data_IF_227237210821
#
_entry.id   IF_227237210821
#
_cell.length_a   1.000
_cell.length_b   1.000
_cell.length_c   1.000
_cell.angle_alpha   90.00
_cell.angle_beta   90.00
_cell.angle_gamma   90.00
#
_symmetry.space_group_name_H-M   'P 1'
#
loop_
_entity.id
_entity.type
_entity.pdbx_description
1 polymer ?
#
# COMPACT_ATOMS: atom_id res chain seq x y z
N UNK A 1 -8.73 -70.32 -75.96
CA UNK A 1 -7.75 -70.00 -74.55
C UNK A 1 -8.01 -68.75 -74.08
N UNK A 2 -8.59 -68.60 -73.04
CA UNK A 2 -9.27 -67.41 -71.91
C UNK A 2 -8.45 -66.29 -71.58
N UNK A 3 -7.93 -65.49 -71.80
CA UNK A 3 -6.87 -64.57 -71.44
C UNK A 3 -7.01 -64.41 -69.22
N UNK A 4 -5.53 -64.44 -69.10
CA UNK A 4 -5.60 -64.44 -67.44
C UNK A 4 -6.40 -63.47 -67.02
N UNK A 5 -6.85 -63.54 -65.81
CA UNK A 5 -8.28 -62.17 -65.46
C UNK A 5 -6.95 -60.77 -64.47
N UNK A 6 -7.20 -60.05 -65.18
CA UNK A 6 -6.56 -58.84 -64.20
C UNK A 6 -6.93 -58.12 -62.67
N UNK A 7 -5.87 -58.67 -61.74
CA UNK A 7 -6.24 -58.53 -60.58
C UNK A 7 -6.40 -57.01 -60.34
N UNK A 8 -7.83 -56.38 -60.51
CA UNK A 8 -7.77 -55.02 -60.06
C UNK A 8 -7.75 -54.84 -58.59
N UNK A 9 -7.29 -53.45 -58.52
CA UNK A 9 -7.63 -53.18 -56.97
C UNK A 9 -8.66 -52.74 -56.36
N UNK A 10 -9.58 -53.43 -55.59
CA UNK A 10 -10.44 -52.65 -55.06
C UNK A 10 -10.61 -52.76 -54.20
N UNK A 11 -11.81 -51.47 -53.46
CA UNK A 11 -11.95 -51.36 -52.50
C UNK A 11 -12.41 -52.82 -51.62
N UNK A 12 -11.87 -52.95 -50.15
CA UNK A 12 -12.19 -54.36 -49.01
C UNK A 12 -13.67 -54.42 -49.49
N UNK A 13 -14.54 -55.59 -49.38
CA UNK A 13 -15.73 -55.72 -49.35
C UNK A 13 -16.52 -55.49 -48.20
N UNK A 14 -16.88 -54.42 -48.24
CA UNK A 14 -17.47 -53.64 -46.96
C UNK A 14 -17.15 -52.19 -46.61
N UNK A 15 -16.59 -51.92 -48.08
CA UNK A 15 -16.16 -50.34 -47.69
C UNK A 15 -15.10 -50.41 -46.71
N UNK A 16 -14.54 -48.56 -47.14
CA UNK A 16 -13.28 -48.41 -45.69
C UNK A 16 -14.08 -47.81 -44.88
N UNK A 17 -13.57 -47.82 -43.32
CA UNK A 17 -14.13 -47.13 -42.02
C UNK A 17 -14.25 -45.80 -42.67
N UNK A 18 -15.79 -45.09 -41.93
CA UNK A 18 -15.87 -43.87 -42.03
C UNK A 18 -14.81 -42.87 -40.95
N UNK A 19 -14.22 -42.22 -42.36
CA UNK A 19 -13.26 -40.87 -41.83
C UNK A 19 -13.98 -39.38 -41.07
N UNK A 20 -14.47 -39.48 -39.68
CA UNK A 20 -14.55 -38.36 -39.19
C UNK A 20 -13.93 -37.17 -39.63
N UNK A 21 -14.62 -36.00 -40.49
CA UNK A 21 -14.35 -35.07 -40.85
C UNK A 21 -14.66 -34.22 -39.98
N UNK A 22 -15.53 -34.33 -38.98
CA UNK A 22 -16.17 -32.88 -38.35
C UNK A 22 -15.38 -32.89 -36.72
N UNK A 23 -15.40 -31.61 -36.56
CA UNK A 23 -14.37 -31.11 -35.45
C UNK A 23 -14.97 -31.73 -34.49
N UNK A 24 -13.56 -32.46 -33.43
CA UNK A 24 -14.40 -32.88 -31.90
C UNK A 24 -14.25 -31.44 -30.98
N UNK A 25 -14.65 -31.02 -30.50
CA UNK A 25 -14.73 -29.93 -30.07
C UNK A 25 -14.17 -30.58 -28.44
N UNK A 26 -13.50 -29.77 -27.66
CA UNK A 26 -12.78 -30.15 -25.87
C UNK A 26 -13.84 -30.24 -25.31
N UNK A 27 -13.23 -30.66 -24.04
CA UNK A 27 -14.34 -31.11 -23.18
C UNK A 27 -14.51 -29.77 -22.09
N UNK A 28 -15.33 -29.23 -21.59
CA UNK A 28 -15.16 -28.19 -20.79
C UNK A 28 -16.21 -28.79 -19.22
N UNK A 29 -15.04 -28.53 -18.51
CA UNK A 29 -15.11 -28.75 -16.94
C UNK A 29 -15.98 -27.74 -16.11
N UNK A 30 -15.93 -26.65 -16.21
CA UNK A 30 -16.98 -26.07 -15.81
C UNK A 30 -18.05 -24.88 -16.68
N UNK A 31 -19.07 -24.98 -15.76
CA UNK A 31 -20.10 -23.93 -16.57
C UNK A 31 -19.55 -22.71 -16.09
N UNK A 32 -20.34 -21.67 -17.03
CA UNK A 32 -20.35 -19.75 -16.26
C UNK A 32 -20.66 -19.27 -15.04
N UNK A 33 -21.84 -19.90 -14.69
CA UNK A 33 -22.60 -19.92 -13.25
C UNK A 33 -21.85 -20.51 -12.26
N UNK A 34 -20.66 -21.33 -12.59
CA UNK A 34 -19.94 -22.06 -11.81
C UNK A 34 -18.37 -21.36 -11.18
N UNK A 35 -17.90 -20.68 -12.28
CA UNK A 35 -16.78 -19.96 -12.50
C UNK A 35 -17.44 -18.41 -11.39
N UNK A 36 -18.32 -18.08 -11.86
CA UNK A 36 -18.77 -16.50 -11.08
C UNK A 36 -19.07 -17.02 -9.47
N UNK A 37 -19.31 -18.31 -9.39
CA UNK A 37 -19.94 -18.84 -8.03
C UNK A 37 -18.42 -18.85 -7.00
N UNK A 38 -17.32 -19.79 -7.95
CA UNK A 38 -15.98 -19.58 -7.40
C UNK A 38 -15.63 -18.31 -7.05
N UNK A 39 -15.80 -17.48 -7.91
CA UNK A 39 -15.21 -15.81 -7.87
C UNK A 39 -15.57 -15.38 -6.59
N UNK A 40 -17.00 -15.40 -6.84
CA UNK A 40 -17.39 -14.78 -5.37
C UNK A 40 -17.40 -15.38 -4.29
N UNK A 41 -16.80 -16.27 -3.74
CA UNK A 41 -16.51 -17.34 -2.66
C UNK A 41 -15.38 -17.20 -2.07
N UNK A 42 -13.77 -17.27 -3.32
CA UNK A 42 -12.74 -16.57 -2.83
C UNK A 42 -12.42 -15.09 -2.47
N UNK A 43 -13.78 -14.35 -2.89
CA UNK A 43 -13.49 -12.63 -3.07
C UNK A 43 -13.99 -12.59 -1.17
N UNK A 44 -15.50 -13.19 -1.12
CA UNK A 44 -15.92 -12.66 0.19
C UNK A 44 -14.82 -13.62 1.30
N UNK A 45 -14.32 -14.44 1.48
CA UNK A 45 -13.60 -14.87 1.88
C UNK A 45 -12.15 -14.24 2.05
N UNK A 46 -11.42 -13.44 0.80
CA UNK A 46 -10.71 -12.51 1.13
C UNK A 46 -10.76 -11.56 1.70
N UNK A 47 -12.04 -10.79 1.35
CA UNK A 47 -12.52 -9.49 2.46
C UNK A 47 -12.69 -10.16 3.63
N UNK A 48 -12.96 -10.69 3.87
CA UNK A 48 -13.03 -11.49 5.54
C UNK A 48 -12.00 -11.77 5.93
N UNK A 49 -10.77 -11.94 5.41
CA UNK A 49 -9.40 -12.26 6.12
C UNK A 49 -9.28 -10.47 5.97
N UNK A 50 -8.81 -9.74 5.30
CA UNK A 50 -8.69 -8.59 4.82
C UNK A 50 -9.19 -8.04 6.04
N UNK A 51 -10.39 -7.57 6.26
CA UNK A 51 -11.00 -7.26 7.57
C UNK A 51 -10.80 -7.78 9.09
N UNK A 52 -10.15 -8.81 9.35
CA UNK A 52 -9.59 -8.84 10.38
C UNK A 52 -8.19 -8.28 10.85
N UNK A 53 -7.59 -8.39 9.58
CA UNK A 53 -6.07 -7.59 9.17
C UNK A 53 -6.09 -6.04 9.84
N UNK A 54 -7.22 -5.56 8.63
CA UNK A 54 -7.55 -4.38 9.18
C UNK A 54 -7.68 -4.21 10.56
N UNK A 55 -8.69 -4.68 11.41
CA UNK A 55 -8.97 -4.64 12.64
C UNK A 55 -7.68 -4.91 13.40
N UNK A 56 -6.68 -5.84 13.29
CA UNK A 56 -5.44 -6.31 13.94
C UNK A 56 -4.56 -4.95 13.82
N UNK A 57 -4.17 -4.19 12.65
CA UNK A 57 -3.53 -3.22 12.17
C UNK A 57 -4.05 -1.95 13.43
N UNK A 58 -5.21 -1.91 13.38
CA UNK A 58 -6.06 -0.62 14.14
C UNK A 58 -5.83 -0.41 15.26
N UNK A 59 -5.74 -1.84 15.90
CA UNK A 59 -5.32 -1.95 17.42
C UNK A 59 -4.01 -1.99 17.53
N UNK A 60 -3.00 -2.23 16.54
CA UNK A 60 -1.19 -1.87 17.27
C UNK A 60 -1.63 -0.44 16.74
N UNK A 61 -2.13 0.33 15.69
CA UNK A 61 -2.03 1.91 15.45
C UNK A 61 -2.17 2.45 16.58
N UNK A 62 -3.52 1.93 17.48
CA UNK A 62 -4.07 2.77 18.94
C UNK A 62 -3.17 2.53 20.00
N UNK A 63 -2.39 1.38 20.00
CA UNK A 63 -1.65 0.87 20.98
C UNK A 63 -0.41 2.26 21.20
N UNK A 64 0.40 2.17 19.69
CA UNK A 64 1.42 2.99 19.72
C UNK A 64 1.15 4.37 19.85
N UNK A 65 0.42 5.14 19.18
CA UNK A 65 -0.35 6.33 19.60
C UNK A 65 -0.17 6.46 21.06
N UNK A 66 -1.17 6.00 21.71
CA UNK A 66 -1.01 5.99 23.27
C UNK A 66 0.60 5.82 23.73
N UNK A 67 1.56 4.57 23.16
CA UNK A 67 2.76 5.04 23.96
C UNK A 67 3.46 5.93 23.35
N UNK A 68 2.82 6.76 22.14
CA UNK A 68 3.72 8.12 22.14
C UNK A 68 2.83 8.99 22.96
N UNK A 69 1.40 8.99 23.14
CA UNK A 69 0.99 10.65 23.54
C UNK A 69 2.24 10.24 25.14
N UNK A 70 2.56 9.25 26.07
CA UNK A 70 2.73 9.13 27.40
C UNK A 70 4.40 9.65 26.85
N UNK A 71 5.46 9.26 26.28
CA UNK A 71 6.07 9.90 26.06
C UNK A 71 6.50 11.57 25.85
N UNK A 72 5.46 12.22 24.79
CA UNK A 72 5.30 13.31 24.34
C UNK A 72 5.61 14.07 25.40
N UNK A 73 5.02 14.35 26.57
CA UNK A 73 5.42 14.91 27.37
C UNK A 73 6.68 15.08 27.77
N UNK A 74 7.61 14.42 28.02
CA UNK A 74 8.70 14.33 28.46
C UNK A 74 9.61 14.95 27.31
N UNK A 75 9.30 14.26 26.06
CA UNK A 75 10.22 14.96 24.80
C UNK A 75 9.58 16.18 24.36
N UNK A 76 8.62 17.11 24.83
CA UNK A 76 8.40 18.46 25.09
C UNK A 76 9.24 18.92 26.17
N UNK A 77 9.14 18.59 27.46
CA UNK A 77 10.22 19.52 28.12
C UNK A 77 11.57 19.23 27.82
N UNK A 78 11.69 18.57 27.17
CA UNK A 78 13.08 18.50 26.59
C UNK A 78 13.66 19.54 25.39
N UNK A 79 12.84 19.37 24.64
CA UNK A 79 12.90 20.65 23.75
C UNK A 79 12.37 22.15 24.37
N UNK A 80 11.80 21.79 25.21
CA UNK A 80 11.25 23.19 25.46
C UNK A 80 12.70 23.87 26.65
N UNK A 81 13.64 22.86 27.22
CA UNK A 81 14.70 22.52 27.79
C UNK A 81 15.58 23.57 26.68
N UNK A 82 16.23 22.93 25.70
CA UNK A 82 16.61 23.10 24.78
C UNK A 82 16.73 24.93 24.28
N UNK A 83 15.46 25.02 24.17
CA UNK A 83 14.55 26.15 23.20
C UNK A 83 14.93 27.29 24.35
N UNK A 84 14.62 27.15 25.96
CA UNK A 84 15.09 27.96 26.70
C UNK A 84 16.67 28.62 26.81
N UNK A 85 17.65 27.35 26.81
CA UNK A 85 19.27 27.42 26.84
C UNK A 85 19.47 28.35 25.36
N UNK A 86 18.60 27.90 24.47
CA UNK A 86 19.24 28.78 22.93
C UNK A 86 19.02 30.21 23.36
N UNK A 87 17.37 30.52 23.71
CA UNK A 87 17.14 31.70 23.74
C UNK A 87 18.01 32.56 24.80
N UNK A 88 18.69 31.58 25.68
CA UNK A 88 19.64 32.51 26.99
C UNK A 88 20.63 33.06 26.17
N UNK A 89 21.47 31.83 25.01
CA UNK A 89 22.71 32.14 24.77
C UNK A 89 22.53 33.34 23.63
N UNK A 90 21.57 33.46 23.04
CA UNK A 90 20.98 34.59 21.96
C UNK A 90 21.55 35.73 22.47
N UNK A 91 20.61 35.92 23.76
CA UNK A 91 20.12 37.70 24.39
C UNK A 91 21.69 37.64 25.34
N UNK A 92 22.49 36.32 25.81
CA UNK A 92 23.76 36.87 26.33
C UNK A 92 25.02 37.64 24.54
N UNK A 93 24.71 36.68 23.67
CA UNK A 93 25.13 36.91 22.54
C UNK A 93 24.56 38.60 22.12
N UNK A 94 23.65 38.66 21.91
CA UNK A 94 22.90 40.02 21.60
C UNK A 94 23.53 41.37 22.80
N UNK A 95 23.62 40.48 24.19
CA UNK A 95 24.06 42.05 24.88
C UNK A 95 25.88 42.76 24.93
N UNK A 96 26.39 41.20 24.77
CA UNK A 96 27.76 41.87 24.09
C UNK A 96 27.85 42.47 22.77
N UNK A 97 26.52 41.84 21.72
CA UNK A 97 27.38 42.65 20.57
C UNK A 97 26.51 44.48 20.38
N UNK A 98 25.68 44.48 21.18
CA UNK A 98 24.63 45.71 21.13
C UNK A 98 25.19 46.53 21.91
N UNK A 99 26.22 46.38 23.15
CA UNK A 99 26.78 47.31 24.14
C UNK A 99 26.99 48.77 23.87
N UNK A 100 27.11 49.09 22.48
CA UNK A 100 27.95 50.07 21.98
C UNK A 100 26.84 50.94 21.60
N UNK A 101 25.67 50.51 21.34
CA UNK A 101 24.29 51.40 20.16
C UNK A 101 23.77 51.89 21.45
N UNK A 102 23.91 53.08 21.56
CA UNK A 102 23.14 54.23 22.02
C UNK A 102 21.36 53.74 22.60
N UNK A 103 20.92 53.51 23.03
CA UNK A 103 19.59 53.34 23.84
C UNK A 103 19.45 51.80 23.30
N UNK A 104 19.90 51.04 22.97
CA UNK A 104 19.80 49.39 22.79
C UNK A 104 19.25 48.75 24.10
N UNK A 105 17.80 48.20 23.97
CA UNK A 105 17.83 46.92 24.89
C UNK A 105 17.25 45.93 24.62
N UNK A 106 18.23 44.68 25.67
CA UNK A 106 18.26 43.90 24.83
C UNK A 106 16.72 43.03 25.08
N UNK A 107 16.64 42.27 23.60
CA UNK A 107 15.58 41.20 23.48
C UNK A 107 13.96 42.68 23.29
N UNK A 108 14.86 43.99 22.83
CA UNK A 108 13.00 44.72 21.81
C UNK A 108 14.10 45.35 20.93
N UNK A 109 12.99 45.84 20.16
CA UNK A 109 13.40 46.27 18.78
C UNK A 109 13.15 48.22 18.96
N UNK A 110 14.29 48.20 19.37
CA UNK A 110 14.73 49.71 19.28
C UNK A 110 13.33 50.36 20.40
N UNK A 111 13.92 49.75 21.59
CA UNK A 111 12.46 50.13 22.40
C UNK A 111 11.16 49.46 22.83
N UNK A 112 11.05 48.74 21.71
CA UNK A 112 9.37 48.58 21.12
C UNK A 112 9.18 46.97 21.89
N UNK A 113 8.61 46.20 22.33
CA UNK A 113 8.17 45.09 22.35
C UNK A 113 7.80 44.06 20.98
N UNK A 114 8.69 43.33 20.84
CA UNK A 114 8.68 42.43 19.08
C UNK A 114 6.91 41.79 19.36
N UNK A 115 6.27 41.56 20.42
CA UNK A 115 5.10 41.13 20.22
C UNK A 115 4.22 41.94 21.08
N UNK A 116 3.22 42.41 20.40
CA UNK A 116 2.13 42.75 20.99
C UNK A 116 1.75 42.34 22.36
N UNK A 117 1.25 42.43 23.13
CA UNK A 117 0.27 41.65 24.33
C UNK A 117 -1.11 42.54 23.73
N UNK A 118 -1.83 41.47 23.64
CA UNK A 118 -3.18 41.65 23.73
C UNK A 118 -3.94 42.65 25.29
#
# INVERSE_FOLDING_TARGET
MSAPAKLQDMPPRGGYQSIPFARVPAKKYFKGWQLIAAYAGFTTVGLSLYYLNCRENHRNEVEMRGARNVIYALLLAERDREYLKQLRRNRDEEAALMKDVKGWEVGTWYGEPVFKTL
#
